data_IF_170588731402
#
_entry.id   IF_170588731402
#
_cell.length_a   1.000
_cell.length_b   1.000
_cell.length_c   1.000
_cell.angle_alpha   90.00
_cell.angle_beta   90.00
_cell.angle_gamma   90.00
#
_symmetry.space_group_name_H-M   'P 1'
#
loop_
_entity.id
_entity.type
_entity.pdbx_description
1 polymer ?
#
# COMPACT_ATOMS: atom_id res chain seq x y z
N UNK A 1 16.02 -26.03 -9.38
CA UNK A 1 15.14 -24.36 -9.62
C UNK A 1 14.04 -24.99 -9.73
N UNK A 2 12.86 -24.37 -9.29
CA UNK A 2 11.79 -24.25 -9.23
C UNK A 2 10.83 -22.68 -9.28
N UNK A 3 9.97 -22.83 -10.02
CA UNK A 3 9.30 -21.52 -10.32
C UNK A 3 7.79 -21.50 -9.11
N UNK A 4 7.34 -20.80 -8.82
CA UNK A 4 6.02 -20.26 -8.47
C UNK A 4 5.85 -18.98 -8.83
N UNK A 5 3.96 -19.46 -9.12
CA UNK A 5 3.25 -17.67 -9.72
C UNK A 5 1.74 -17.94 -8.47
N UNK A 6 1.54 -17.08 -8.03
CA UNK A 6 0.22 -16.70 -6.89
C UNK A 6 -0.50 -15.41 -7.09
N UNK A 7 -1.88 -15.41 -7.27
CA UNK A 7 -2.61 -14.37 -7.64
C UNK A 7 -3.26 -14.10 -6.04
N UNK A 8 -3.25 -13.14 -5.04
CA UNK A 8 -3.74 -12.83 -3.98
C UNK A 8 -4.65 -11.61 -3.94
N UNK A 9 -5.78 -11.73 -3.65
CA UNK A 9 -7.02 -11.10 -3.75
C UNK A 9 -7.56 -10.78 -2.24
N UNK A 10 -7.48 -9.53 -1.45
CA UNK A 10 -7.91 -9.23 -0.42
C UNK A 10 -8.77 -8.48 -0.74
N UNK A 11 -10.12 -8.74 -0.54
CA UNK A 11 -11.69 -7.73 0.45
C UNK A 11 -12.22 -7.59 0.98
N UNK A 12 -11.83 -6.73 1.60
CA UNK A 12 -12.34 -6.04 2.53
C UNK A 12 -13.63 -6.02 2.59
N UNK A 13 -14.94 -6.25 3.94
CA UNK A 13 -16.28 -6.73 3.70
C UNK A 13 -16.94 -5.79 4.73
N UNK A 14 -15.96 -4.92 5.08
CA UNK A 14 -16.22 -3.94 6.40
C UNK A 14 -16.39 -2.76 5.59
N UNK A 15 -17.64 -2.11 5.20
CA UNK A 15 -17.74 -0.47 5.05
C UNK A 15 -17.43 0.16 6.44
N UNK A 16 -16.45 0.07 7.04
CA UNK A 16 -16.10 0.83 8.27
C UNK A 16 -15.91 2.31 8.02
N UNK A 17 -17.23 2.61 8.00
CA UNK A 17 -17.84 4.20 8.35
C UNK A 17 -17.30 5.21 9.67
N UNK A 18 -16.61 4.22 10.15
CA UNK A 18 -16.41 4.29 11.26
C UNK A 18 -14.76 5.94 11.63
N UNK A 19 -14.13 5.77 10.06
CA UNK A 19 -13.35 7.07 9.94
C UNK A 19 -13.16 7.69 8.45
N UNK A 20 -14.44 8.46 8.70
CA UNK A 20 -14.31 9.68 7.85
C UNK A 20 -13.75 10.70 7.88
N UNK A 21 -12.60 10.73 7.29
CA UNK A 21 -11.42 11.84 7.13
C UNK A 21 -11.80 12.73 5.94
N UNK A 22 -12.75 12.65 5.37
CA UNK A 22 -13.44 13.69 4.52
C UNK A 22 -13.43 15.10 5.51
N UNK A 23 -12.22 16.34 5.16
CA UNK A 23 -12.40 16.93 6.04
C UNK A 23 -11.56 18.20 4.39
N UNK A 24 -11.88 19.45 5.16
CA UNK A 24 -10.85 20.74 3.98
C UNK A 24 -10.88 22.21 4.95
N UNK A 25 -9.56 21.73 5.80
CA UNK A 25 -9.10 23.53 5.95
C UNK A 25 -8.69 24.55 4.99
N UNK A 26 -10.07 25.32 4.93
CA UNK A 26 -9.85 26.63 4.46
C UNK A 26 -9.45 27.69 5.03
N UNK A 27 -8.31 28.24 5.05
CA UNK A 27 -7.31 29.34 5.46
C UNK A 27 -7.20 30.59 4.64
N UNK A 28 -8.16 31.64 5.06
CA UNK A 28 -7.71 32.87 4.44
C UNK A 28 -6.75 33.94 5.31
N UNK A 29 -5.62 33.96 4.32
CA UNK A 29 -4.89 35.10 5.04
C UNK A 29 -5.25 36.22 5.27
N UNK A 30 -4.91 36.95 5.87
CA UNK A 30 -4.90 38.37 5.67
C UNK A 30 -3.61 39.67 5.87
N UNK A 31 -3.92 40.74 5.65
CA UNK A 31 -3.06 41.71 5.76
C UNK A 31 -3.46 42.11 6.95
N UNK A 32 -1.84 43.51 7.21
CA UNK A 32 -2.40 43.86 8.48
C UNK A 32 -3.30 45.07 8.19
N UNK A 33 -4.53 45.09 7.70
CA UNK A 33 -5.42 45.48 7.27
C UNK A 33 -6.96 45.15 7.26
N UNK A 34 -6.63 43.83 7.35
CA UNK A 34 -7.50 42.37 7.64
C UNK A 34 -8.09 42.36 6.36
N UNK A 35 -7.20 42.87 5.17
CA UNK A 35 -7.95 42.69 3.79
C UNK A 35 -7.54 40.79 3.34
N UNK A 36 -8.33 40.26 3.25
CA UNK A 36 -8.06 39.05 2.19
C UNK A 36 -6.44 39.25 1.21
N UNK A 37 -5.93 38.74 1.35
CA UNK A 37 -4.50 37.84 0.67
C UNK A 37 -4.88 36.98 -0.34
N UNK A 38 -5.53 35.89 -0.24
CA UNK A 38 -5.76 34.83 -0.34
C UNK A 38 -6.38 33.89 0.56
N UNK A 39 -6.87 32.67 -0.62
CA UNK A 39 -7.34 31.46 0.49
C UNK A 39 -6.65 30.00 0.41
N UNK A 40 -6.19 29.56 0.73
CA UNK A 40 -5.13 28.36 0.73
C UNK A 40 -6.46 26.86 1.27
N UNK A 41 -6.53 25.74 0.61
CA UNK A 41 -7.04 24.87 1.01
C UNK A 41 -6.12 23.29 1.23
N UNK A 42 -6.13 23.22 2.62
CA UNK A 42 -6.03 22.29 2.94
C UNK A 42 -6.60 21.18 3.35
N UNK A 43 -6.44 19.77 2.71
CA UNK A 43 -6.67 18.33 3.01
C UNK A 43 -6.01 18.14 4.34
N UNK A 44 -7.21 17.75 5.28
CA UNK A 44 -6.56 17.52 6.06
C UNK A 44 -5.97 16.07 6.65
N UNK A 45 -6.56 15.11 5.50
CA UNK A 45 -5.94 13.66 5.59
C UNK A 45 -4.97 13.45 4.35
N UNK A 46 -3.83 12.50 4.80
CA UNK A 46 -3.23 12.01 3.31
C UNK A 46 -3.68 10.42 2.88
N UNK A 47 -4.71 9.86 4.02
CA UNK A 47 -5.28 8.44 3.64
C UNK A 47 -6.32 9.01 2.88
N UNK A 48 -6.44 7.65 1.80
CA UNK A 48 -7.09 7.63 0.70
C UNK A 48 -8.97 7.31 1.41
N UNK A 49 -10.45 7.92 0.94
CA UNK A 49 -11.01 7.89 1.52
C UNK A 49 -11.80 6.41 1.18
N UNK A 50 -11.45 5.56 1.87
CA UNK A 50 -12.82 4.30 2.46
C UNK A 50 -13.10 3.50 0.83
N UNK A 51 -13.11 3.96 -0.08
CA UNK A 51 -13.55 3.49 -1.47
C UNK A 51 -12.88 2.26 -2.30
N UNK A 52 -11.28 2.44 -1.42
CA UNK A 52 -10.32 2.15 -2.51
C UNK A 52 -9.72 0.92 -1.26
N UNK A 53 -9.81 0.31 0.01
CA UNK A 53 -9.25 -0.42 0.60
C UNK A 53 -9.70 -1.81 0.27
N UNK A 54 -9.95 -2.54 -0.57
CA UNK A 54 -9.62 -2.97 -1.66
C UNK A 54 -8.53 -3.58 -2.04
N UNK A 55 -7.84 -4.97 -1.83
CA UNK A 55 -6.44 -5.10 -1.91
C UNK A 55 -6.06 -6.48 -3.09
N UNK A 56 -5.93 -6.13 -4.52
CA UNK A 56 -5.53 -7.18 -5.50
C UNK A 56 -4.07 -6.92 -5.69
N UNK A 57 -3.37 -8.59 -5.58
CA UNK A 57 -1.84 -8.57 -5.83
C UNK A 57 -1.70 -9.95 -6.72
N UNK A 58 -0.40 -9.79 -7.24
CA UNK A 58 0.06 -10.68 -8.16
C UNK A 58 1.40 -11.14 -7.31
N UNK A 59 1.68 -12.21 -7.21
CA UNK A 59 3.10 -12.87 -6.70
C UNK A 59 3.77 -13.80 -7.00
N UNK A 60 4.63 -13.30 -7.60
CA UNK A 60 6.10 -14.16 -8.55
C UNK A 60 7.07 -14.81 -7.61
N UNK A 61 7.34 -15.72 -7.65
CA UNK A 61 8.58 -16.21 -6.78
C UNK A 61 9.64 -17.46 -7.53
N UNK A 62 10.52 -17.52 -7.24
CA UNK A 62 11.86 -18.50 -7.50
C UNK A 62 12.32 -19.07 -6.17
N UNK A 63 12.34 -20.59 -6.33
CA UNK A 63 13.22 -21.18 -5.22
C UNK A 63 14.52 -21.95 -5.71
N UNK A 64 15.86 -21.29 -5.57
CA UNK A 64 16.75 -22.04 -5.86
C UNK A 64 17.11 -23.27 -4.46
N UNK A 65 17.27 -24.22 -4.98
CA UNK A 65 17.81 -25.37 -3.55
C UNK A 65 19.29 -26.00 -4.46
N UNK A 66 20.82 -25.37 -4.23
CA UNK A 66 21.75 -25.84 -4.34
C UNK A 66 22.06 -26.69 -3.68
N UNK A 67 22.01 -26.81 -2.07
CA UNK A 67 22.04 -28.62 -1.49
C UNK A 67 20.78 -28.70 -0.95
N UNK A 68 20.76 -29.92 -0.22
CA UNK A 68 19.50 -30.11 0.35
C UNK A 68 19.85 -29.78 2.14
N UNK A 69 21.01 -28.79 2.11
CA UNK A 69 21.06 -28.05 3.17
C UNK A 69 20.92 -26.89 3.51
N UNK A 70 20.82 -26.36 1.96
CA UNK A 70 20.31 -24.85 1.45
C UNK A 70 19.20 -24.69 0.56
N UNK A 71 18.17 -23.72 1.19
CA UNK A 71 17.16 -23.31 0.30
C UNK A 71 17.03 -21.77 0.03
N UNK A 72 17.39 -21.19 -1.44
CA UNK A 72 17.06 -19.31 -1.20
C UNK A 72 15.95 -19.66 -1.74
N UNK A 73 14.97 -18.61 -1.90
CA UNK A 73 13.64 -17.95 -2.04
C UNK A 73 13.74 -16.77 -2.60
N UNK A 74 13.30 -16.24 -3.69
CA UNK A 74 13.07 -15.06 -3.54
C UNK A 74 11.39 -14.87 -4.62
N UNK A 75 10.85 -13.81 -3.36
CA UNK A 75 9.40 -13.30 -4.52
C UNK A 75 9.01 -12.10 -4.62
N UNK A 76 8.25 -11.83 -5.23
CA UNK A 76 7.95 -10.06 -5.78
C UNK A 76 6.27 -10.31 -5.83
N UNK A 77 5.78 -9.24 -4.61
CA UNK A 77 4.52 -9.43 -4.89
C UNK A 77 4.56 -7.75 -5.21
N UNK A 78 2.79 -7.66 -6.48
CA UNK A 78 3.24 -6.53 -7.37
C UNK A 78 1.20 -6.08 -6.84
N UNK A 79 1.54 -5.12 -6.82
CA UNK A 79 0.18 -4.49 -6.81
C UNK A 79 -0.33 -4.41 -8.00
N UNK A 80 -1.99 -4.44 -8.17
CA UNK A 80 -2.62 -4.94 -9.45
C UNK A 80 -3.84 -3.61 -9.40
N UNK A 81 -3.76 -3.52 -7.98
CA UNK A 81 -4.98 -2.44 -7.83
C UNK A 81 -4.43 -1.05 -7.23
N UNK A 82 -4.67 0.19 -7.18
CA UNK A 82 -4.35 0.95 -6.11
C UNK A 82 -5.04 1.00 -4.74
N UNK A 83 -5.28 0.48 -4.14
CA UNK A 83 -6.09 0.09 -3.01
C UNK A 83 -4.82 -0.24 -1.84
N UNK A 84 -5.75 0.49 -0.65
CA UNK A 84 -4.96 0.62 1.01
C UNK A 84 -3.95 1.32 0.92
N UNK A 85 -2.99 1.85 1.73
CA UNK A 85 -1.85 2.23 1.84
C UNK A 85 -0.48 1.28 1.94
N UNK A 86 -0.68 -0.15 1.17
CA UNK A 86 0.36 -0.52 0.87
C UNK A 86 1.46 0.07 -0.49
N UNK A 87 2.65 -0.86 -0.43
CA UNK A 87 3.53 -0.34 -1.58
C UNK A 87 3.03 -1.37 -2.73
N UNK A 88 3.37 -0.74 -4.22
CA UNK A 88 2.83 -1.19 -5.34
C UNK A 88 3.81 -2.36 -5.81
N UNK A 89 5.18 -2.81 -5.11
CA UNK A 89 5.88 -3.34 -4.99
C UNK A 89 7.06 -4.13 -4.23
N UNK A 90 6.86 -5.25 -3.45
CA UNK A 90 7.04 -5.43 -2.79
C UNK A 90 8.24 -6.79 -2.88
N UNK A 91 9.27 -6.69 -2.58
CA UNK A 91 10.12 -8.02 -3.10
C UNK A 91 10.47 -8.33 -1.80
N UNK A 92 10.50 -9.69 -1.70
CA UNK A 92 11.21 -10.51 -0.49
C UNK A 92 12.06 -11.90 -0.77
N UNK A 93 12.86 -12.06 0.18
CA UNK A 93 13.74 -13.00 -0.44
C UNK A 93 14.32 -13.54 1.24
N UNK A 94 14.42 -14.99 1.25
CA UNK A 94 14.78 -15.90 2.14
C UNK A 94 15.52 -17.16 1.94
N UNK A 95 16.00 -17.10 3.16
CA UNK A 95 17.09 -18.22 2.98
C UNK A 95 17.18 -19.26 4.40
N UNK A 96 16.70 -20.78 4.25
CA UNK A 96 16.46 -21.54 4.88
C UNK A 96 17.82 -22.78 4.32
N UNK A 97 18.28 -23.03 5.96
CA UNK A 97 19.38 -24.49 6.04
C UNK A 97 18.75 -25.25 6.96
N UNK A 98 18.98 -26.35 6.50
CA UNK A 98 18.45 -27.30 7.07
C UNK A 98 19.34 -28.49 7.83
N UNK A 99 19.83 -28.80 9.44
CA UNK A 99 20.80 -29.43 9.89
C UNK A 99 20.67 -30.91 10.40
#
# INVERSE_FOLDING_TARGET
>A
LTFAAELLGELDLDENEAVNLDGTIEITDFDANDQPLGTRVLDVSNIPTSRTDHILSGAFGVRLAPSESISLVGNVLVALNDGGLRADVIPTFGVTFTF
#
